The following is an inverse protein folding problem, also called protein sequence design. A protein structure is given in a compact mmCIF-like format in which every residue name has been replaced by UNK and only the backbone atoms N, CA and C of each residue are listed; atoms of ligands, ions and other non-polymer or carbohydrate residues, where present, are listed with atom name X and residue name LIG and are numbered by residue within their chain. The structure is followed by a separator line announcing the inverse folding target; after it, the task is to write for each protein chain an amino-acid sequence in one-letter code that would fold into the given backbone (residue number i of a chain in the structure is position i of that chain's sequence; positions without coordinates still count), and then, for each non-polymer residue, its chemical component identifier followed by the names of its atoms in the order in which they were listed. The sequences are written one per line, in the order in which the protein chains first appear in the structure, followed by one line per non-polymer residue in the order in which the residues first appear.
data_IF_540621449732
#
_entry.id   IF_540621449732
#
_cell.length_a   1.000
_cell.length_b   1.000
_cell.length_c   1.000
_cell.angle_alpha   90.00
_cell.angle_beta   90.00
_cell.angle_gamma   90.00
#
_symmetry.space_group_name_H-M   'P 1'
#
loop_
_entity.id
_entity.type
_entity.pdbx_description
1 polymer ?
#
# COMPACT_ATOMS: atom_id res chain seq x y z
N UNK A 1 14.56 -11.84 32.88
CA UNK A 1 15.10 -13.13 32.70
C UNK A 1 15.44 -13.79 31.80
N UNK A 2 17.22 -13.73 31.46
CA UNK A 2 18.20 -13.30 32.33
C UNK A 2 19.26 -13.35 30.76
N UNK A 3 19.98 -12.25 31.05
CA UNK A 3 21.61 -11.81 30.60
C UNK A 3 21.84 -12.51 29.22
N UNK A 4 22.98 -10.46 29.10
CA UNK A 4 23.40 -10.79 27.67
C UNK A 4 25.20 -11.66 28.13
N UNK A 5 26.39 -11.16 27.61
CA UNK A 5 27.14 -11.08 26.55
C UNK A 5 28.24 -12.08 26.13
N UNK A 6 29.04 -12.19 24.56
CA UNK A 6 30.34 -11.73 24.23
C UNK A 6 30.49 -12.52 23.18
N UNK A 7 31.62 -11.59 22.06
CA UNK A 7 32.25 -12.12 21.55
C UNK A 7 32.88 -13.49 21.16
N UNK A 8 33.11 -14.01 19.76
CA UNK A 8 34.10 -13.91 19.22
C UNK A 8 34.26 -15.04 17.88
N UNK A 9 35.43 -14.64 17.07
CA UNK A 9 35.31 -15.18 15.73
C UNK A 9 35.46 -16.86 15.77
N UNK A 10 35.00 -17.55 14.75
CA UNK A 10 35.28 -18.97 14.56
C UNK A 10 34.71 -18.60 12.89
N UNK A 11 35.68 -18.90 11.89
CA UNK A 11 36.02 -19.33 10.64
C UNK A 11 35.50 -21.13 10.62
N UNK A 12 34.24 -21.43 9.86
CA UNK A 12 34.46 -22.70 9.12
C UNK A 12 32.73 -22.38 8.17
N UNK A 13 33.34 -23.18 7.15
CA UNK A 13 31.97 -23.08 5.96
C UNK A 13 30.86 -24.04 6.44
N UNK A 14 29.20 -23.36 5.64
CA UNK A 14 28.76 -24.58 5.37
C UNK A 14 27.70 -23.68 4.38
N UNK A 15 27.12 -24.02 3.87
CA UNK A 15 26.58 -23.03 2.93
C UNK A 15 25.11 -22.59 4.15
N UNK A 16 24.46 -21.69 3.41
CA UNK A 16 23.15 -21.06 3.78
C UNK A 16 21.90 -21.69 4.08
N UNK A 17 22.15 -21.83 5.31
CA UNK A 17 20.70 -22.38 5.60
C UNK A 17 19.45 -21.69 4.96
N UNK A 18 18.63 -21.81 3.80
CA UNK A 18 17.86 -21.66 4.23
C UNK A 18 16.66 -21.42 5.42
N UNK A 19 16.14 -20.89 5.83
CA UNK A 19 15.19 -20.81 6.92
C UNK A 19 13.78 -21.80 6.68
N UNK A 20 13.72 -22.66 7.31
CA UNK A 20 12.24 -23.63 6.71
C UNK A 20 11.12 -22.59 6.33
N UNK A 21 10.89 -22.58 5.19
CA UNK A 21 9.78 -22.27 4.45
C UNK A 21 8.17 -22.27 5.49
N UNK A 22 7.49 -21.05 6.21
CA UNK A 22 7.05 -21.32 6.66
C UNK A 22 5.30 -21.47 5.57
N UNK A 23 4.35 -22.42 6.15
CA UNK A 23 3.11 -22.41 4.99
C UNK A 23 2.14 -22.32 6.02
N UNK A 24 1.28 -21.24 5.10
CA UNK A 24 -0.09 -20.82 5.91
C UNK A 24 -1.22 -21.50 4.64
N UNK A 25 -2.21 -22.56 5.73
CA UNK A 25 -3.26 -23.16 4.90
C UNK A 25 -2.66 -24.04 3.57
N UNK A 26 -1.29 -24.24 3.79
CA UNK A 26 -0.98 -25.00 2.89
C UNK A 26 -0.50 -24.36 1.40
N UNK A 27 -0.37 -22.92 1.63
CA UNK A 27 0.53 -22.19 0.40
C UNK A 27 1.52 -21.62 1.58
N UNK A 28 2.95 -21.18 0.73
CA UNK A 28 3.66 -21.14 1.48
C UNK A 28 3.89 -19.40 1.64
N UNK A 29 4.72 -19.10 2.86
CA UNK A 29 4.16 -17.84 3.01
C UNK A 29 4.98 -16.89 1.91
N UNK A 30 6.19 -16.89 1.31
CA UNK A 30 6.78 -16.73 0.22
C UNK A 30 5.98 -15.80 -0.86
N UNK A 31 4.94 -17.10 -1.02
CA UNK A 31 3.69 -16.44 -2.01
C UNK A 31 2.85 -15.11 -1.08
N UNK A 32 2.42 -15.44 -0.43
CA UNK A 32 1.65 -14.33 0.46
C UNK A 32 2.23 -13.05 0.44
N UNK A 33 3.83 -13.20 0.32
CA UNK A 33 4.08 -11.71 0.71
C UNK A 33 4.41 -11.59 -0.67
N UNK A 34 3.22 -9.39 -0.30
CA UNK A 34 3.67 -9.24 -1.28
C UNK A 34 2.97 -10.12 -3.14
N UNK A 35 1.13 -10.17 -2.23
CA UNK A 35 0.67 -11.16 -3.90
C UNK A 35 0.74 -10.37 -4.95
N UNK A 36 1.80 -10.87 -5.69
CA UNK A 36 2.28 -10.46 -7.53
C UNK A 36 1.34 -11.03 -7.76
N UNK A 37 0.71 -11.21 -9.19
CA UNK A 37 0.67 -11.92 -10.20
C UNK A 37 1.77 -11.74 -11.74
N UNK A 38 2.15 -12.54 -12.15
CA UNK A 38 2.55 -12.42 -13.41
C UNK A 38 2.21 -12.73 -14.74
N UNK A 39 1.86 -11.73 -15.42
CA UNK A 39 1.42 -11.31 -17.24
C UNK A 39 2.34 -10.72 -18.02
N UNK A 40 2.70 -11.39 -19.00
CA UNK A 40 3.32 -11.39 -20.33
C UNK A 40 5.12 -10.34 -19.63
N UNK A 41 5.25 -11.19 -18.97
CA UNK A 41 6.67 -10.79 -17.70
C UNK A 41 6.76 -9.73 -17.24
N UNK A 42 5.93 -9.16 -16.66
CA UNK A 42 5.55 -8.05 -15.65
C UNK A 42 4.36 -8.60 -14.42
N UNK A 43 5.06 -8.40 -13.29
CA UNK A 43 4.60 -8.06 -12.08
C UNK A 43 3.49 -7.24 -11.79
N UNK A 44 2.16 -7.71 -11.54
CA UNK A 44 1.39 -6.80 -11.26
C UNK A 44 0.61 -7.16 -9.97
N UNK A 45 0.04 -6.04 -8.54
CA UNK A 45 -0.41 -6.39 -8.14
C UNK A 45 -2.31 -6.43 -8.26
N UNK A 46 -2.67 -7.62 -7.74
CA UNK A 46 -4.10 -7.61 -8.26
C UNK A 46 -4.95 -8.04 -6.96
N UNK A 47 -6.28 -7.42 -6.51
CA UNK A 47 -6.76 -7.37 -5.10
C UNK A 47 -8.39 -7.60 -6.22
N UNK A 48 -9.28 -8.30 -5.27
CA UNK A 48 -11.14 -8.41 -5.50
C UNK A 48 -11.65 -8.11 -4.10
N UNK A 49 -12.43 -6.88 -4.95
CA UNK A 49 -13.18 -6.06 -3.72
C UNK A 49 -14.67 -6.26 -4.41
N UNK A 50 -15.52 -7.06 -2.92
CA UNK A 50 -16.66 -6.95 -2.89
C UNK A 50 -17.14 -5.65 -3.07
N UNK A 51 -18.43 -5.41 -3.32
CA UNK A 51 -19.27 -3.88 -2.84
C UNK A 51 -20.25 -3.84 -3.23
N UNK A 52 -20.68 -4.00 -1.41
CA UNK A 52 -22.27 -4.60 -1.50
C UNK A 52 -23.06 -3.53 -1.67
N UNK A 53 -22.69 -1.97 -1.53
CA UNK A 53 -23.39 -0.45 -2.08
C UNK A 53 -22.50 0.52 -2.91
N UNK A 54 -22.25 0.33 -4.51
CA UNK A 54 -22.05 0.42 -5.44
C UNK A 54 -21.97 2.21 -5.50
N UNK A 55 -21.32 3.35 -5.06
CA UNK A 55 -21.64 4.80 -5.50
C UNK A 55 -20.35 5.37 -6.30
N UNK A 56 -20.89 6.79 -6.88
CA UNK A 56 -19.82 6.97 -7.33
C UNK A 56 -18.82 7.90 -6.60
N UNK A 57 -19.09 7.71 -5.23
CA UNK A 57 -18.28 8.77 -4.15
C UNK A 57 -16.89 7.25 -3.23
N UNK A 58 -17.47 6.36 -3.99
CA UNK A 58 -16.23 4.81 -3.94
C UNK A 58 -14.93 5.34 -4.68
N UNK A 59 -13.91 5.89 -4.41
CA UNK A 59 -12.82 6.41 -4.65
C UNK A 59 -11.09 5.19 -4.87
N UNK A 60 -10.80 4.82 -5.80
CA UNK A 60 -9.74 4.31 -5.33
C UNK A 60 -8.29 5.21 -5.61
N UNK A 61 -7.41 5.37 -4.01
CA UNK A 61 -6.88 6.22 -3.81
C UNK A 61 -5.31 5.64 -4.35
N UNK A 62 -4.99 5.87 -4.79
CA UNK A 62 -2.90 5.60 -4.97
C UNK A 62 -2.11 6.63 -4.16
N UNK A 63 -1.49 5.83 -3.53
CA UNK A 63 -0.28 6.94 -2.64
C UNK A 63 0.73 6.13 -2.99
N UNK A 64 1.44 6.97 -3.85
CA UNK A 64 2.66 6.94 -3.74
C UNK A 64 3.65 7.22 -3.10
N UNK A 65 4.47 6.22 -2.28
CA UNK A 65 5.40 6.39 -1.25
C UNK A 65 7.09 6.30 -2.05
N UNK A 66 8.04 7.48 -1.45
CA UNK A 66 9.43 7.34 -1.82
C UNK A 66 10.46 6.99 -0.32
N UNK A 67 11.64 6.10 -1.15
CA UNK A 67 12.87 6.15 0.22
C UNK A 67 12.72 7.63 0.86
N UNK A 68 12.91 7.35 2.21
CA UNK A 68 13.13 8.84 2.79
C UNK A 68 13.94 9.33 2.60
N UNK A 69 13.96 10.57 2.07
CA UNK A 69 14.98 11.73 1.27
C UNK A 69 15.18 13.31 2.01
N UNK A 70 14.60 13.42 3.28
CA UNK A 70 14.83 14.94 3.84
C UNK A 70 13.27 15.77 3.52
N UNK A 71 13.53 16.72 3.31
CA UNK A 71 12.19 17.40 3.00
C UNK A 71 11.54 17.32 1.31
N UNK A 72 10.45 16.79 0.96
CA UNK A 72 9.76 16.96 0.18
C UNK A 72 9.22 17.37 -1.03
N UNK A 73 9.36 18.80 -0.93
CA UNK A 73 9.76 19.61 -1.50
C UNK A 73 10.90 20.21 -2.79
N UNK A 74 12.33 20.00 -1.70
CA UNK A 74 13.74 19.66 -2.44
C UNK A 74 13.54 18.48 -3.01
N UNK A 75 12.87 17.47 -2.50
CA UNK A 75 12.64 16.00 -3.44
C UNK A 75 11.79 16.22 -4.76
N UNK A 76 10.90 17.00 -4.54
CA UNK A 76 10.11 17.00 -6.03
C UNK A 76 10.65 18.06 -6.90
N UNK A 77 11.22 18.71 -6.39
CA UNK A 77 11.56 19.52 -7.24
C UNK A 77 12.65 19.24 -8.59
N UNK A 78 12.95 17.85 -8.69
CA UNK A 78 13.32 17.62 -9.82
C UNK A 78 12.82 17.24 -10.83
N UNK A 79 11.49 16.24 -10.68
CA UNK A 79 10.46 16.04 -11.18
C UNK A 79 9.69 17.21 -12.07
N UNK A 80 9.23 18.60 -11.15
CA UNK A 80 8.53 19.54 -11.42
C UNK A 80 9.39 20.62 -12.61
N UNK A 81 10.93 20.50 -12.29
CA UNK A 81 11.29 21.77 -12.94
C UNK A 81 11.68 21.02 -14.35
N UNK A 82 10.75 21.88 -15.72
CA UNK A 82 11.40 21.47 -16.57
C UNK A 82 12.84 21.57 -17.25
N UNK A 83 13.72 21.28 -16.51
CA UNK A 83 15.26 20.81 -17.02
C UNK A 83 15.42 20.24 -18.10
N UNK A 84 16.66 20.06 -18.50
CA UNK A 84 17.08 18.87 -19.34
C UNK A 84 16.34 17.38 -18.53
N UNK A 85 15.98 16.87 -19.59
CA UNK A 85 15.29 15.07 -18.60
C UNK A 85 16.67 14.68 -18.49
N UNK A 86 17.52 14.67 -19.70
CA UNK A 86 18.51 13.46 -19.31
C UNK A 86 19.45 13.53 -18.66
N UNK A 87 19.64 14.72 -18.30
CA UNK A 87 20.63 15.18 -17.01
C UNK A 87 19.86 14.71 -15.55
N UNK A 88 18.78 15.39 -15.43
CA UNK A 88 17.99 15.38 -14.43
C UNK A 88 17.49 14.05 -13.92
N UNK A 89 17.29 12.84 -15.11
CA UNK A 89 17.09 11.94 -14.86
C UNK A 89 18.32 10.82 -14.39
N UNK A 90 19.69 11.33 -14.41
CA UNK A 90 21.05 10.95 -14.25
C UNK A 90 20.77 11.56 -12.80
N UNK A 91 20.76 12.61 -12.48
CA UNK A 91 21.54 13.18 -11.54
C UNK A 91 20.14 12.26 -10.45
N UNK A 92 18.93 12.05 -10.46
CA UNK A 92 17.94 11.44 -9.70
C UNK A 92 18.18 9.90 -9.24
N UNK A 93 19.11 9.91 -10.22
CA UNK A 93 19.06 8.28 -10.51
C UNK A 93 20.49 7.85 -9.50
N UNK A 94 21.45 8.74 -9.20
CA UNK A 94 22.88 8.58 -8.68
C UNK A 94 22.26 9.04 -7.24
N UNK A 95 20.91 10.63 -7.02
CA UNK A 95 20.88 10.51 -5.43
C UNK A 95 20.10 9.18 -5.19
N UNK A 96 19.21 9.01 -5.75
CA UNK A 96 18.24 7.15 -5.39
C UNK A 96 19.27 6.03 -5.24
N UNK A 97 20.39 5.62 -6.13
CA UNK A 97 21.28 4.81 -5.56
C UNK A 97 21.80 4.91 -3.85
N UNK A 98 22.42 6.32 -3.84
CA UNK A 98 23.34 7.05 -2.56
C UNK A 98 22.06 6.61 -1.09
N UNK A 99 20.67 7.13 -1.80
CA UNK A 99 19.86 7.26 -0.70
C UNK A 99 18.80 5.84 -0.28
N UNK A 100 18.87 5.30 -1.39
CA UNK A 100 18.75 3.47 -1.11
C UNK A 100 19.66 3.04 -0.48
N UNK A 101 21.14 3.23 -0.35
CA UNK A 101 21.93 2.41 0.36
C UNK A 101 21.79 1.90 1.70
N UNK A 102 21.43 3.88 2.32
CA UNK A 102 21.88 3.85 3.64
C UNK A 102 20.07 3.73 4.12
N UNK A 103 18.87 4.62 3.42
CA UNK A 103 17.45 4.70 3.80
C UNK A 103 16.45 3.19 3.40
N UNK A 104 17.09 2.83 2.52
CA UNK A 104 16.18 2.13 1.37
C UNK A 104 15.09 1.30 1.99
N UNK A 105 15.16 1.02 3.58
CA UNK A 105 14.21 0.34 4.51
C UNK A 105 12.73 1.43 4.69
N UNK A 106 13.10 2.78 4.40
CA UNK A 106 12.46 3.74 5.13
C UNK A 106 11.81 4.37 4.20
N UNK A 107 10.27 4.57 4.36
CA UNK A 107 9.84 5.25 3.28
C UNK A 107 9.33 6.30 3.80
N UNK A 108 8.82 7.79 2.73
CA UNK A 108 7.98 8.86 2.78
C UNK A 108 6.92 8.83 2.14
N UNK A 109 5.67 9.15 2.44
CA UNK A 109 4.59 10.22 1.71
C UNK A 109 5.51 10.97 0.35
N UNK A 110 5.07 10.96 -0.82
CA UNK A 110 5.68 11.74 -2.03
C UNK A 110 4.12 12.03 -3.01
N UNK A 111 3.67 11.36 -3.75
CA UNK A 111 2.55 11.93 -4.01
C UNK A 111 1.36 10.86 -3.85
N UNK A 112 -0.03 11.33 -4.14
CA UNK A 112 -0.95 10.59 -4.48
C UNK A 112 -1.94 11.22 -5.30
N UNK A 113 -2.97 10.50 -5.78
CA UNK A 113 -3.90 10.68 -7.16
C UNK A 113 -5.38 9.83 -6.59
N UNK A 114 -6.41 9.94 -7.23
CA UNK A 114 -7.61 9.23 -7.07
C UNK A 114 -8.19 9.20 -8.68
N UNK A 115 -8.96 8.21 -8.42
CA UNK A 115 -10.41 8.55 -9.35
C UNK A 115 -11.35 7.41 -8.54
N UNK A 116 -12.59 8.11 -9.19
CA UNK A 116 -13.75 7.56 -9.10
C UNK A 116 -13.66 6.04 -9.56
N UNK A 117 -14.32 4.95 -8.67
CA UNK A 117 -14.71 3.57 -9.61
C UNK A 117 -15.91 3.30 -10.25
N UNK A 118 -17.06 3.83 -9.69
CA UNK A 118 -18.38 3.92 -10.44
C UNK A 118 -19.13 4.99 -10.84
N UNK A 119 -19.77 5.05 -12.00
CA UNK A 119 -20.43 6.04 -12.62
C UNK A 119 -21.74 6.02 -11.84
N UNK A 120 -22.20 5.72 -11.34
CA UNK A 120 -23.48 5.74 -10.78
C UNK A 120 -24.22 4.79 -9.32
N UNK A 121 -24.69 4.78 -8.33
CA UNK A 121 -25.09 4.35 -7.44
C UNK A 121 -25.72 2.91 -7.89
N UNK A 122 -26.02 2.66 -9.19
CA UNK A 122 -26.40 1.13 -9.79
C UNK A 122 -25.29 0.40 -9.79
N UNK A 123 -24.48 0.79 -9.87
CA UNK A 123 -23.05 -0.28 -10.02
C UNK A 123 -22.15 -0.16 -11.27
N UNK A 124 -22.44 0.88 -12.27
CA UNK A 124 -21.55 1.04 -13.52
C UNK A 124 -20.36 1.07 -13.54
N UNK A 125 -19.42 0.38 -13.60
CA UNK A 125 -18.14 0.56 -13.50
C UNK A 125 -17.88 1.74 -14.59
N UNK A 126 -16.42 2.39 -14.29
CA UNK A 126 -15.61 3.54 -14.76
C UNK A 126 -14.23 2.41 -15.31
N UNK A 127 -14.30 1.51 -16.21
CA UNK A 127 -13.52 1.36 -16.89
C UNK A 127 -12.56 2.07 -17.57
N UNK A 128 -12.68 3.27 -18.15
CA UNK A 128 -11.76 3.89 -18.76
C UNK A 128 -11.56 5.30 -18.00
N UNK A 129 -11.89 5.34 -16.89
CA UNK A 129 -11.82 6.17 -16.03
C UNK A 129 -10.10 6.40 -15.68
N UNK A 130 -9.88 8.28 -15.66
CA UNK A 130 -8.24 8.52 -15.72
C UNK A 130 -8.19 9.12 -13.68
N UNK A 131 -6.76 8.60 -13.42
CA UNK A 131 -6.31 8.99 -12.08
C UNK A 131 -6.68 10.90 -12.55
N UNK A 132 -6.71 11.39 -11.79
CA UNK A 132 -6.28 13.01 -11.55
C UNK A 132 -4.88 13.03 -11.39
N UNK A 133 -4.25 14.02 -12.24
CA UNK A 133 -2.75 14.30 -12.04
C UNK A 133 -2.32 13.76 -10.49
N UNK A 134 -0.75 13.18 -10.44
CA UNK A 134 0.00 13.23 -8.84
C UNK A 134 0.06 14.31 -8.53
N UNK A 135 -1.00 14.47 -7.31
CA UNK A 135 -0.27 15.33 -6.14
C UNK A 135 0.40 15.53 -5.12
N UNK A 136 1.41 15.94 -5.24
CA UNK A 136 2.94 16.07 -3.55
C UNK A 136 1.94 16.04 -2.75
N UNK A 137 1.94 14.68 -1.99
CA UNK A 137 1.40 14.63 -0.70
C UNK A 137 2.44 15.06 0.15
N UNK A 138 2.05 16.37 1.13
CA UNK A 138 3.41 16.65 2.25
C UNK A 138 2.48 16.82 3.72
N UNK A 139 3.56 15.17 3.60
CA UNK A 139 2.25 15.23 5.14
C UNK A 139 2.19 15.95 6.42
N UNK A 140 3.19 17.20 6.34
CA UNK A 140 3.15 17.79 7.90
C UNK A 140 1.83 18.85 7.20
N UNK A 141 1.41 19.17 6.05
CA UNK A 141 0.08 20.15 5.64
C UNK A 141 -0.65 19.53 4.76
N UNK A 142 -0.82 18.23 4.95
CA UNK A 142 -2.11 17.09 3.64
C UNK A 142 -2.10 15.95 4.88
N UNK A 143 -2.83 15.89 5.31
CA UNK A 143 -3.52 14.92 6.24
C UNK A 143 -4.57 13.77 5.44
N UNK A 144 -4.74 12.70 6.30
CA UNK A 144 -5.91 11.93 5.88
C UNK A 144 -7.14 12.42 5.60
N UNK A 145 -7.55 13.03 6.90
CA UNK A 145 -8.58 13.79 6.71
C UNK A 145 -8.85 14.99 5.93
N UNK A 146 -7.77 15.49 5.23
CA UNK A 146 -8.10 16.70 4.41
C UNK A 146 -7.99 15.90 3.23
N UNK A 147 -7.14 14.96 2.91
CA UNK A 147 -7.58 14.05 1.57
C UNK A 147 -8.90 14.00 1.23
N UNK A 148 -9.71 13.29 2.53
CA UNK A 148 -11.45 12.88 2.19
C UNK A 148 -12.29 14.25 2.03
N UNK A 149 -11.56 15.05 2.78
CA UNK A 149 -12.06 16.83 2.51
C UNK A 149 -11.76 16.48 0.87
N UNK A 150 -10.81 17.11 -0.09
CA UNK A 150 -10.70 16.95 -1.08
C UNK A 150 -11.27 15.89 -2.23
N UNK A 151 -11.52 14.80 -1.76
CA UNK A 151 -12.37 14.13 -2.50
C UNK A 151 -13.91 14.08 -2.48
N UNK A 152 -14.33 14.62 -1.67
CA UNK A 152 -16.02 15.17 -1.32
C UNK A 152 -16.02 16.36 -2.34
N UNK A 153 -15.09 16.71 -2.69
CA UNK A 153 -15.09 17.96 -3.80
C UNK A 153 -14.69 17.73 -5.18
N UNK A 154 -14.15 16.36 -5.15
CA UNK A 154 -13.59 15.76 -6.73
C UNK A 154 -14.19 16.44 -7.91
N UNK A 155 -15.26 16.48 -7.95
CA UNK A 155 -15.89 16.80 -9.34
C UNK A 155 -15.63 18.16 -9.58
N UNK A 156 -15.40 19.25 -8.22
CA UNK A 156 -14.44 20.69 -8.51
C UNK A 156 -13.40 21.12 -8.72
N UNK A 157 -12.46 20.16 -10.14
CA UNK A 157 -11.24 20.44 -9.67
C UNK A 157 -10.53 21.49 -9.59
N UNK A 158 -10.97 23.00 -10.24
CA UNK A 158 -10.57 24.25 -9.72
C UNK A 158 -10.21 24.79 -8.66
N UNK A 159 -11.06 24.26 -7.02
CA UNK A 159 -10.45 24.62 -5.88
C UNK A 159 -9.25 23.80 -5.78
N UNK A 160 -8.82 22.47 -6.45
CA UNK A 160 -7.88 22.09 -5.62
C UNK A 160 -5.99 22.68 -5.65
N UNK A 161 -6.14 23.52 -5.31
CA UNK A 161 -4.13 24.33 -5.12
C UNK A 161 -3.22 22.96 -4.90
N UNK A 162 -3.33 21.85 -5.38
CA UNK A 162 -2.32 20.94 -5.10
C UNK A 162 -0.98 21.07 -5.97
N UNK A 163 0.39 21.12 -5.76
CA UNK A 163 1.73 21.13 -6.73
C UNK A 163 1.31 19.68 -7.46
N UNK A 164 1.45 19.65 -8.68
CA UNK A 164 1.72 18.63 -9.78
C UNK A 164 2.40 18.23 -9.70
N UNK A 165 2.74 16.88 -9.15
CA UNK A 165 4.39 16.05 -9.71
C UNK A 165 4.08 15.54 -11.62
N UNK A 166 4.90 15.90 -12.51
CA UNK A 166 4.66 14.85 -14.00
C UNK A 166 4.69 13.72 -13.79
N UNK A 167 3.44 12.24 -14.33
CA UNK A 167 3.61 11.40 -13.98
C UNK A 167 2.23 10.81 -14.41
N UNK A 168 1.91 9.44 -14.70
CA UNK A 168 1.10 8.48 -15.01
C UNK A 168 0.74 7.64 -14.18
N UNK A 169 -0.32 6.99 -14.42
CA UNK A 169 -0.85 5.88 -13.53
C UNK A 169 -1.81 5.15 -14.04
N UNK A 170 -1.37 3.69 -14.12
CA UNK A 170 -2.41 3.34 -15.21
C UNK A 170 -2.50 2.03 -14.04
N UNK A 171 -3.97 1.67 -14.16
CA UNK A 171 -4.42 0.64 -13.41
C UNK A 171 -5.94 0.50 -14.38
N UNK A 172 -5.74 -0.81 -14.41
CA UNK A 172 -7.15 -1.65 -14.74
C UNK A 172 -7.74 -1.96 -13.61
N UNK A 173 -9.31 -1.79 -13.42
CA UNK A 173 -10.25 -2.06 -13.12
C UNK A 173 -11.54 -2.70 -13.79
N UNK A 174 -12.01 -3.70 -13.51
CA UNK A 174 -12.44 -5.05 -14.49
C UNK A 174 -13.47 -5.68 -13.63
N UNK A 175 -15.19 -5.80 -14.00
CA UNK A 175 -15.92 -6.92 -13.33
C UNK A 175 -15.13 -8.39 -13.46
N UNK A 176 -15.08 -8.88 -11.76
CA UNK A 176 -14.53 -10.07 -11.73
C UNK A 176 -15.60 -10.94 -12.33
N UNK A 177 -15.14 -12.10 -13.00
CA UNK A 177 -16.04 -13.28 -13.49
C UNK A 177 -16.21 -14.42 -12.49
N UNK A 178 -17.09 -14.68 -12.53
CA UNK A 178 -17.92 -15.78 -10.93
C UNK A 178 -16.92 -17.41 -10.82
N UNK A 179 -16.62 -17.16 -11.93
CA UNK A 179 -15.50 -18.50 -11.60
C UNK A 179 -14.00 -18.17 -11.44
N UNK A 180 -13.56 -17.36 -10.87
CA UNK A 180 -12.50 -17.05 -10.79
C UNK A 180 -12.12 -17.96 -9.63
N UNK A 181 -10.86 -18.36 -10.11
CA UNK A 181 -9.79 -19.91 -9.01
C UNK A 181 -8.50 -19.32 -8.14
N UNK A 182 -8.21 -20.09 -7.29
CA UNK A 182 -7.11 -18.97 -6.51
C UNK A 182 -6.63 -18.11 -5.92
N UNK A 183 -8.23 -17.94 -5.61
CA UNK A 183 -8.70 -16.60 -4.50
C UNK A 183 -8.47 -17.15 -3.13
N UNK A 184 -8.13 -16.03 -2.26
CA UNK A 184 -7.59 -16.37 -0.71
C UNK A 184 -8.30 -15.17 -0.03
N UNK A 185 -9.24 -15.34 0.87
CA UNK A 185 -9.57 -14.52 1.82
C UNK A 185 -8.65 -13.69 2.46
N UNK A 186 -9.74 -12.85 2.90
CA UNK A 186 -8.32 -11.65 4.22
C UNK A 186 -7.93 -12.52 5.03
N UNK A 187 -7.95 -14.04 5.73
CA UNK A 187 -7.81 -14.79 6.22
C UNK A 187 -6.47 -15.73 6.07
N UNK A 188 -5.97 -15.70 4.65
CA UNK A 188 -5.48 -16.28 3.66
C UNK A 188 -5.73 -18.05 3.74
N UNK A 189 -7.10 -18.09 4.01
CA UNK A 189 -7.92 -19.10 3.68
C UNK A 189 -8.19 -19.28 1.77
N UNK A 190 -7.76 -20.43 1.19
CA UNK A 190 -7.37 -20.68 -0.17
C UNK A 190 -9.40 -21.11 -0.31
N UNK A 191 -9.72 -20.52 -1.34
CA UNK A 191 -11.34 -20.33 -2.03
C UNK A 191 -11.65 -21.78 -3.01
N UNK A 192 -12.17 -22.28 -3.08
CA UNK A 192 -12.77 -23.44 -4.29
C UNK A 192 -13.12 -22.31 -5.40
N UNK A 193 -12.00 -22.75 -6.44
CA UNK A 193 -11.71 -23.55 -6.98
C UNK A 193 -10.09 -23.42 -6.76
N UNK A 194 -9.34 -23.74 -5.98
CA UNK A 194 -7.70 -23.78 -5.94
C UNK A 194 -6.80 -24.90 -5.98
N UNK A 195 -5.73 -23.86 -7.11
CA UNK A 195 -4.95 -25.51 -7.74
C UNK A 195 -3.91 -25.14 -6.63
N UNK A 196 -3.06 -26.92 -6.77
CA UNK A 196 -1.57 -26.71 -6.05
C UNK A 196 -0.61 -26.16 -6.91
N UNK A 197 -0.32 -25.66 -5.90
CA UNK A 197 1.26 -24.84 -6.49
C UNK A 197 0.77 -23.24 -7.61
N UNK A 198 -0.60 -23.17 -7.07
CA UNK A 198 -1.09 -21.93 -8.21
C UNK A 198 0.46 -20.63 -7.91
N UNK A 199 0.81 -19.99 -8.80
CA UNK A 199 1.73 -18.58 -9.15
C UNK A 199 1.02 -17.40 -8.79
N UNK A 200 -0.08 -17.37 -9.25
CA UNK A 200 -0.98 -15.93 -9.56
C UNK A 200 -2.33 -16.10 -8.14
N UNK A 201 -2.20 -15.94 -7.13
CA UNK A 201 -2.52 -16.13 -6.67
C UNK A 201 -3.59 -14.52 -6.00
N UNK A 202 -5.41 -14.62 -5.88
CA UNK A 202 -5.82 -13.00 -5.69
C UNK A 202 -6.13 -13.27 -4.51
N UNK A 203 -5.98 -11.95 -3.78
CA UNK A 203 -6.91 -11.43 -2.56
C UNK A 203 -8.28 -11.05 -2.68
N UNK A 204 -9.08 -11.76 -1.90
CA UNK A 204 -10.63 -10.98 -1.94
C UNK A 204 -10.36 -10.32 -0.39
N UNK A 205 -10.78 -8.91 -0.97
CA UNK A 205 -10.69 -7.76 -0.01
C UNK A 205 -12.27 -7.71 0.90
N UNK A 206 -11.88 -8.08 1.87
CA UNK A 206 -13.43 -8.15 2.64
C UNK A 206 -13.74 -6.83 2.91
N UNK A 207 -14.79 -6.60 2.49
CA UNK A 207 -15.67 -5.14 3.00
C UNK A 207 -15.74 -5.13 4.50
N UNK A 208 -15.48 -3.45 5.03
CA UNK A 208 -16.08 -3.78 6.71
C UNK A 208 -17.53 -3.77 6.27
N UNK A 209 -17.97 -4.22 7.41
CA UNK A 209 -19.64 -4.41 7.42
C UNK A 209 -20.43 -2.82 7.83
N UNK A 210 -21.14 -3.00 6.71
CA UNK A 210 -21.20 -1.55 7.14
C UNK A 210 -22.47 -1.35 8.27
N UNK A 211 -22.05 -0.50 9.21
CA UNK A 211 -23.17 0.18 10.00
C UNK A 211 -24.50 0.22 9.90
N UNK A 212 -25.13 -0.73 9.59
CA UNK A 212 -26.45 -0.92 9.21
C UNK A 212 -27.29 -1.90 9.71
N UNK A 213 -28.33 -1.77 10.44
CA UNK A 213 -29.24 -2.70 11.58
C UNK A 213 -29.74 -3.85 11.15
N UNK A 214 -29.77 -3.83 9.45
CA UNK A 214 -29.98 -5.16 8.49
C UNK A 214 -28.72 -6.24 8.52
N UNK A 215 -27.49 -5.96 8.62
CA UNK A 215 -26.52 -6.53 8.35
C UNK A 215 -25.66 -7.12 10.11
N UNK A 216 -26.53 -6.15 10.90
CA UNK A 216 -26.04 -6.54 12.58
C UNK A 216 -27.15 -8.03 13.01
N UNK A 217 -26.47 -9.37 12.90
CA UNK A 217 -27.07 -10.50 12.94
C UNK A 217 -25.90 -11.09 14.17
N UNK A 218 -26.20 -11.97 14.86
CA UNK A 218 -25.57 -12.47 15.67
C UNK A 218 -24.43 -13.40 15.28
N UNK A 219 -23.27 -13.16 15.41
CA UNK A 219 -22.29 -13.82 14.84
C UNK A 219 -21.74 -14.88 15.81
N UNK A 220 -21.72 -16.08 14.81
CA UNK A 220 -21.50 -17.88 15.83
C UNK A 220 -20.12 -17.81 15.41
N UNK A 221 -19.01 -17.21 14.82
CA UNK A 221 -17.71 -17.82 14.57
C UNK A 221 -17.03 -16.56 14.69
N UNK A 222 -15.84 -16.34 16.06
CA UNK A 222 -14.99 -15.31 15.64
C UNK A 222 -14.04 -15.46 14.50
N UNK A 223 -13.47 -13.89 14.30
CA UNK A 223 -12.33 -14.23 13.11
C UNK A 223 -11.32 -13.42 13.92
N UNK A 224 -10.27 -13.76 14.43
CA UNK A 224 -9.33 -13.26 15.10
C UNK A 224 -8.55 -12.08 14.17
N UNK A 225 -9.11 -10.70 13.55
CA UNK A 225 -7.88 -10.60 12.40
C UNK A 225 -7.83 -8.98 13.28
N UNK A 226 -6.53 -8.44 13.32
CA UNK A 226 -6.31 -7.13 13.72
C UNK A 226 -5.21 -6.73 13.04
N UNK A 227 -6.54 -5.46 12.42
CA UNK A 227 -6.21 -4.34 11.37
C UNK A 227 -5.13 -2.68 12.36
N UNK A 228 -3.95 -3.03 12.05
CA UNK A 228 -2.71 -2.01 12.99
C UNK A 228 -2.92 -0.77 11.66
N UNK A 229 -3.47 0.07 11.65
CA UNK A 229 -3.08 1.38 10.61
C UNK A 229 -2.37 2.34 11.52
N UNK A 230 -1.28 1.86 11.35
CA UNK A 230 -0.39 3.48 12.13
C UNK A 230 -1.12 4.82 11.39
N UNK A 231 -1.60 5.74 11.84
CA UNK A 231 -2.13 6.64 11.60
C UNK A 231 -1.11 8.07 11.10
N UNK A 232 -0.30 8.55 12.00
CA UNK A 232 0.58 9.65 11.29
C UNK A 232 1.99 9.59 12.43
N UNK A 233 2.90 9.65 11.78
CA UNK A 233 4.53 9.85 12.70
C UNK A 233 4.76 11.48 12.01
N UNK A 234 4.75 12.37 13.06
CA UNK A 234 5.07 13.46 12.75
C UNK A 234 6.79 14.08 13.27
N UNK A 235 7.70 14.61 12.81
CA UNK A 235 8.74 14.47 13.27
C UNK A 235 9.10 16.65 13.21
N UNK A 236 8.52 17.03 12.55
CA UNK A 236 8.45 18.09 12.29
C UNK A 236 9.07 19.37 13.40
N UNK A 237 9.05 19.04 14.86
CA UNK A 237 9.63 19.82 15.86
C UNK A 237 10.82 19.19 16.00
N UNK A 238 11.78 18.06 15.91
CA UNK A 238 12.94 17.77 16.38
C UNK A 238 14.00 18.50 15.56
N UNK A 239 14.54 19.31 16.23
CA UNK A 239 16.18 20.03 15.28
C UNK A 239 17.25 19.62 15.54
N UNK A 240 17.69 17.81 16.35
CA UNK A 240 18.30 17.00 15.75
C UNK A 240 18.37 15.55 16.13
N UNK A 241 18.78 15.13 15.25
CA UNK A 241 18.94 12.97 15.24
C UNK A 241 20.36 13.05 15.40
N UNK A 242 20.80 13.32 17.03
CA UNK A 242 22.29 12.49 17.10
C UNK A 242 22.23 11.17 17.20
N UNK A 243 21.22 10.23 16.98
CA UNK A 243 21.33 9.18 16.95
C UNK A 243 20.05 8.43 16.73
N UNK A 244 19.27 8.10 16.31
CA UNK A 244 17.81 7.36 16.03
C UNK A 244 18.50 6.12 16.10
N UNK A 245 17.80 5.34 17.51
CA UNK A 245 17.92 4.01 18.01
C UNK A 245 16.87 3.67 17.29
N UNK A 246 16.89 2.72 16.46
CA UNK A 246 15.38 1.88 15.42
C UNK A 246 14.23 2.16 16.52
N UNK A 247 13.26 2.89 16.39
CA UNK A 247 11.90 2.97 17.25
C UNK A 247 10.98 2.01 16.69
N UNK A 248 11.03 0.86 17.55
CA UNK A 248 10.33 -0.61 17.34
C UNK A 248 9.35 -0.02 17.73
N UNK A 249 7.98 0.67 16.96
CA UNK A 249 6.94 0.18 17.72
C UNK A 249 6.33 -0.89 17.77
N UNK A 250 5.94 -1.30 19.14
CA UNK A 250 4.84 -2.47 19.41
C UNK A 250 3.36 -2.11 19.52
N UNK A 251 2.58 -2.35 18.61
CA UNK A 251 1.11 -2.03 18.99
C UNK A 251 0.56 -2.67 19.29
N UNK A 252 -0.32 -2.91 20.67
CA UNK A 252 -0.65 -3.61 20.96
C UNK A 252 -2.30 -3.01 21.06
N UNK A 253 -2.51 -3.17 20.09
CA UNK A 253 -4.21 -2.42 19.81
C UNK A 253 -5.17 -3.94 19.24
N UNK A 254 -6.10 -4.30 20.37
CA UNK A 254 -7.08 -4.84 19.82
C UNK A 254 -8.57 -4.40 19.46
N UNK A 255 -8.89 -4.43 18.16
CA UNK A 255 -9.85 -4.31 17.62
C UNK A 255 -10.08 -5.61 17.12
N UNK A 256 -11.17 -6.06 18.70
CA UNK A 256 -11.89 -7.34 18.03
C UNK A 256 -13.14 -6.96 17.24
N UNK A 257 -13.49 -7.14 16.24
CA UNK A 257 -14.75 -7.24 15.55
C UNK A 257 -15.43 -8.72 16.07
N UNK A 258 -16.70 -8.20 15.97
CA UNK A 258 -17.90 -9.35 16.45
C UNK A 258 -18.13 -9.71 15.47
#
# INVERSE_FOLDING_TARGET
MLWSPSTQLASDGNPRGSSPESFIHGIAESQLRYIRQKSNGRNFFQGIFSVTNPHPEIFLVARIEKVLQGNITHCAEPYIKNSDPAKTAQKVHRTAKQVCSRLGQYRMPFAWAARPIFKDIQGSLDLDGRFSPLYKQDSSKLSSEDILKLLSEYKKPEKTKLQIIPGQLNITVECVPVDLSNCITSSYVPLKPFEKNCQNITVEVEEFVPEMTKYCYPFTIYKNHLYVYPLQLKYDSQKTFAKVHSVNYIFWGVKCYL
#
